data_IF_860082913779
#
_entry.id   IF_860082913779
#
_cell.length_a   1.000
_cell.length_b   1.000
_cell.length_c   1.000
_cell.angle_alpha   90.00
_cell.angle_beta   90.00
_cell.angle_gamma   90.00
#
_symmetry.space_group_name_H-M   'P 1'
#
loop_
_entity.id
_entity.type
_entity.pdbx_description
1 polymer ?
#
# COMPACT_ATOMS: atom_id res chain seq x y z
N UNK A 1 16.68 -12.61 -8.47
CA UNK A 1 16.82 -11.63 -9.13
C UNK A 1 15.49 -10.77 -8.93
N UNK A 2 15.99 -9.51 -8.67
CA UNK A 2 14.81 -8.59 -9.29
C UNK A 2 14.08 -9.13 -10.82
N UNK A 3 13.08 -8.97 -10.73
CA UNK A 3 12.81 -9.37 -12.63
C UNK A 3 13.02 -8.65 -13.51
N UNK A 4 13.80 -7.87 -14.06
CA UNK A 4 13.79 -6.98 -15.02
C UNK A 4 13.29 -7.39 -15.85
N UNK A 5 12.19 -7.42 -16.00
CA UNK A 5 10.43 -7.79 -17.00
C UNK A 5 10.27 -6.44 -17.58
N UNK A 6 10.94 -5.09 -17.69
CA UNK A 6 10.62 -4.46 -18.16
C UNK A 6 11.55 -3.87 -19.36
N UNK A 7 11.14 -3.15 -20.45
CA UNK A 7 12.26 -2.68 -21.52
C UNK A 7 13.07 -1.85 -20.57
N UNK A 8 12.78 -0.84 -19.60
CA UNK A 8 13.95 0.34 -18.89
C UNK A 8 14.13 -0.76 -17.82
N UNK A 9 15.46 0.08 -17.33
CA UNK A 9 16.31 -0.76 -16.62
C UNK A 9 15.37 -0.07 -15.30
N UNK A 10 15.23 -0.97 -14.13
CA UNK A 10 14.64 -0.49 -13.28
C UNK A 10 15.61 -0.27 -11.66
N UNK A 11 15.65 1.16 -11.41
CA UNK A 11 16.67 1.01 -9.94
C UNK A 11 16.55 1.71 -8.99
N UNK A 12 16.33 1.82 -7.79
CA UNK A 12 15.92 3.00 -7.19
C UNK A 12 16.42 4.41 -6.91
N UNK A 13 16.15 5.29 -6.95
CA UNK A 13 17.09 6.70 -7.64
C UNK A 13 17.60 6.60 -6.27
N UNK A 14 17.83 6.85 -5.30
CA UNK A 14 18.55 6.87 -4.28
C UNK A 14 19.64 5.90 -4.17
N UNK A 15 19.73 4.80 -4.43
CA UNK A 15 21.00 3.91 -4.29
C UNK A 15 21.56 4.25 -5.44
N UNK A 16 23.08 4.30 -5.53
CA UNK A 16 24.10 4.02 -6.45
C UNK A 16 24.80 2.50 -6.42
N UNK A 17 24.24 2.03 -7.97
CA UNK A 17 24.68 0.56 -7.71
C UNK A 17 26.13 0.49 -7.91
N UNK A 18 26.85 1.15 -8.66
CA UNK A 18 28.37 0.92 -8.96
C UNK A 18 29.19 1.13 -7.99
N UNK A 19 28.86 0.97 -6.67
CA UNK A 19 29.72 0.93 -5.61
C UNK A 19 30.86 0.00 -5.77
N UNK A 20 32.01 0.40 -5.33
CA UNK A 20 33.03 -0.25 -5.28
C UNK A 20 33.14 -1.26 -4.06
N UNK A 21 32.28 -1.40 -3.00
CA UNK A 21 32.25 -2.02 -1.73
C UNK A 21 31.93 -3.57 -2.26
N UNK A 22 32.33 -4.54 -1.51
CA UNK A 22 32.49 -5.63 -1.57
C UNK A 22 31.53 -6.34 -0.11
N UNK A 23 30.65 -7.58 -0.81
CA UNK A 23 30.43 -8.26 0.52
C UNK A 23 28.63 -7.87 1.41
N UNK A 24 28.79 -8.28 2.19
CA UNK A 24 26.98 -7.57 2.61
C UNK A 24 26.79 -6.53 2.36
N UNK A 25 27.52 -4.87 2.21
CA UNK A 25 27.38 -4.44 1.30
C UNK A 25 26.41 -3.83 0.21
N UNK A 26 26.31 -5.16 -0.73
CA UNK A 26 25.90 -5.17 -2.13
C UNK A 26 24.28 -5.81 -1.58
N UNK A 27 24.54 -6.87 -0.72
CA UNK A 27 22.90 -7.63 -1.11
C UNK A 27 21.90 -6.46 -0.40
N UNK A 28 20.14 -6.15 -0.76
CA UNK A 28 19.09 -5.81 0.16
C UNK A 28 19.57 -6.35 1.69
N UNK A 29 19.18 -5.59 2.48
CA UNK A 29 18.92 -5.53 3.93
C UNK A 29 19.29 -4.40 4.95
N UNK A 30 19.26 -4.51 6.30
CA UNK A 30 19.74 -3.13 7.38
C UNK A 30 21.14 -2.71 6.66
N UNK A 31 22.25 -3.49 6.81
CA UNK A 31 23.20 -2.77 6.14
C UNK A 31 23.35 -3.02 4.97
N UNK A 32 22.37 -2.82 3.86
CA UNK A 32 22.56 -3.57 2.45
C UNK A 32 22.52 -2.63 1.55
N UNK A 33 22.93 -2.09 0.10
CA UNK A 33 22.32 -1.43 -0.56
C UNK A 33 21.18 -1.08 -1.29
N UNK A 34 20.45 -0.89 0.08
CA UNK A 34 18.83 -0.66 -0.73
C UNK A 34 18.31 0.46 -0.01
N UNK A 35 17.35 1.14 -0.61
CA UNK A 35 17.19 2.46 0.25
C UNK A 35 15.68 1.83 0.41
N UNK A 36 15.30 2.22 2.24
CA UNK A 36 14.08 2.17 2.83
C UNK A 36 13.78 3.42 3.62
N UNK A 37 12.82 3.67 4.22
CA UNK A 37 13.10 4.71 4.81
C UNK A 37 11.64 4.55 5.95
N UNK A 38 11.83 5.04 7.07
CA UNK A 38 10.53 5.16 8.31
C UNK A 38 9.73 6.30 7.50
N UNK A 39 8.32 5.81 7.78
CA UNK A 39 7.37 7.09 7.03
C UNK A 39 6.57 7.68 8.49
N UNK A 40 7.14 7.61 9.57
CA UNK A 40 6.53 8.01 10.58
C UNK A 40 5.19 7.34 10.92
N UNK A 41 4.27 8.38 11.99
CA UNK A 41 2.85 8.17 11.87
C UNK A 41 2.54 6.45 13.06
N UNK A 42 3.64 6.13 13.89
CA UNK A 42 3.32 5.34 14.36
C UNK A 42 3.25 3.65 13.51
N UNK A 43 3.34 4.06 12.38
CA UNK A 43 3.71 2.79 11.53
C UNK A 43 5.17 2.14 11.14
N UNK A 44 4.95 0.67 11.50
CA UNK A 44 6.33 -0.35 11.02
C UNK A 44 6.89 -0.17 9.87
N UNK A 45 7.99 -0.19 9.29
CA UNK A 45 8.35 -0.71 8.08
C UNK A 45 8.53 -2.48 7.65
N UNK A 46 7.73 -2.62 6.54
CA UNK A 46 7.61 -3.95 6.63
C UNK A 46 8.77 -4.58 6.52
N UNK A 47 9.19 -5.89 6.74
CA UNK A 47 10.19 -6.93 6.67
C UNK A 47 10.83 -6.46 4.85
N UNK A 48 9.51 -7.33 4.44
CA UNK A 48 9.83 -6.83 3.04
C UNK A 48 10.30 -5.93 2.30
N UNK A 49 10.13 -5.15 2.38
CA UNK A 49 10.39 -3.19 2.15
C UNK A 49 12.20 -3.37 2.28
N UNK A 50 12.77 -4.29 3.39
CA UNK A 50 13.95 -3.84 3.95
C UNK A 50 14.94 -4.95 3.12
N UNK A 51 14.79 -6.17 3.06
CA UNK A 51 15.24 -6.98 2.45
C UNK A 51 14.88 -7.73 0.74
N UNK A 52 13.49 -7.53 0.88
CA UNK A 52 13.17 -7.66 -1.05
C UNK A 52 13.71 -6.85 -1.70
N UNK A 53 13.68 -6.84 -3.05
CA UNK A 53 14.25 -7.12 -4.19
C UNK A 53 13.83 -5.99 -5.42
N UNK A 54 12.32 -6.12 -5.17
CA UNK A 54 11.27 -5.30 -5.91
C UNK A 54 11.59 -3.68 -5.65
N UNK A 55 11.46 -3.05 -7.11
CA UNK A 55 11.44 -1.51 -7.20
C UNK A 55 10.23 -0.95 -7.72
N UNK A 56 9.75 -0.19 -6.81
CA UNK A 56 8.83 0.64 -6.82
C UNK A 56 8.93 2.19 -6.38
N UNK A 57 8.79 2.96 -7.09
CA UNK A 57 9.12 4.52 -7.18
C UNK A 57 7.81 4.98 -6.51
N UNK A 58 6.56 4.21 -6.05
CA UNK A 58 5.67 4.92 -5.60
C UNK A 58 5.24 4.46 -4.58
N UNK A 59 6.28 3.15 -4.26
CA UNK A 59 6.04 2.55 -2.59
C UNK A 59 6.42 3.68 -1.56
N UNK A 60 5.88 3.77 -0.52
CA UNK A 60 6.04 4.19 0.66
C UNK A 60 6.99 4.80 1.13
N UNK A 61 7.67 3.28 1.49
CA UNK A 61 8.72 2.61 2.25
C UNK A 61 10.18 2.91 1.49
N UNK A 62 10.00 2.46 0.71
CA UNK A 62 11.30 2.11 -0.83
C UNK A 62 11.45 3.58 -1.81
N UNK A 63 10.40 4.27 -2.12
CA UNK A 63 9.95 5.02 -3.25
C UNK A 63 10.57 6.76 -2.35
N UNK A 64 10.08 7.59 -3.11
CA UNK A 64 10.15 9.43 -2.71
C UNK A 64 8.59 9.75 -2.46
N UNK A 65 7.70 8.89 -2.34
CA UNK A 65 6.68 9.08 -1.52
C UNK A 65 6.05 9.45 -0.22
N UNK A 66 5.70 10.42 0.25
CA UNK A 66 4.96 11.40 1.12
C UNK A 66 3.85 10.81 1.79
N UNK A 67 3.48 10.57 2.83
CA UNK A 67 2.34 9.96 3.49
C UNK A 67 1.69 11.69 4.16
N UNK A 68 0.61 11.95 4.40
CA UNK A 68 0.11 13.08 4.69
C UNK A 68 -1.13 12.98 4.67
N UNK A 69 -1.57 13.83 5.96
CA UNK A 69 -3.36 14.23 6.35
C UNK A 69 -3.65 13.11 6.44
N UNK A 70 -4.84 12.66 5.84
CA UNK A 70 -5.99 11.71 6.15
C UNK A 70 -5.36 9.76 6.35
N UNK A 71 -5.97 9.49 7.14
CA UNK A 71 -5.50 7.77 7.65
C UNK A 71 -6.86 7.45 7.44
N UNK A 72 -7.13 6.07 6.30
CA UNK A 72 -7.98 5.59 6.86
C UNK A 72 -8.11 4.22 6.13
N UNK A 73 -9.59 3.32 6.99
CA UNK A 73 -9.27 2.19 7.10
C UNK A 73 -10.37 1.65 6.10
N UNK A 74 -10.35 0.62 5.30
CA UNK A 74 -11.71 0.01 4.45
C UNK A 74 -10.98 -1.36 4.36
N UNK A 75 -12.17 -2.08 3.29
CA UNK A 75 -11.65 -3.15 2.81
C UNK A 75 -11.77 -3.53 1.77
N UNK A 76 -10.63 -4.36 1.40
CA UNK A 76 -10.31 -4.74 -0.47
C UNK A 76 -11.46 -5.22 -1.20
N UNK A 77 -11.76 -4.49 -2.06
CA UNK A 77 -13.13 -4.78 -3.00
C UNK A 77 -12.06 -5.58 -4.09
N UNK A 78 -11.30 -5.65 -4.94
CA UNK A 78 -10.95 -5.47 -5.97
C UNK A 78 -9.10 -5.49 -6.01
N UNK A 79 -8.58 -6.52 -6.43
CA UNK A 79 -7.10 -6.62 -7.01
C UNK A 79 -6.71 -6.42 -8.17
N UNK A 80 -7.38 -6.64 -9.29
CA UNK A 80 -7.19 -6.85 -10.60
C UNK A 80 -6.19 -5.80 -11.36
N UNK A 81 -6.30 -4.92 -10.89
CA UNK A 81 -5.05 -4.13 -11.41
C UNK A 81 -3.42 -3.95 -10.59
N UNK A 82 -2.55 -3.68 -11.55
CA UNK A 82 -1.17 -3.85 -11.54
C UNK A 82 -0.94 -2.75 -10.26
N UNK A 83 -0.68 -3.47 -9.08
CA UNK A 83 -0.22 -2.90 -7.72
C UNK A 83 -0.63 -1.86 -7.39
N UNK A 84 -2.17 -1.96 -7.72
CA UNK A 84 -3.27 -0.98 -6.74
C UNK A 84 -4.31 -1.77 -6.65
N UNK A 85 -5.18 -1.28 -5.91
CA UNK A 85 -6.49 -1.92 -5.54
C UNK A 85 -7.70 -0.66 -5.25
N UNK A 86 -8.48 -1.54 -5.29
CA UNK A 86 -9.81 -0.58 -4.99
C UNK A 86 -10.19 -0.89 -3.48
N UNK A 87 -10.12 -0.05 -2.54
CA UNK A 87 -10.74 0.13 -1.03
C UNK A 87 -12.30 0.61 -1.24
N UNK A 88 -12.99 -0.18 -0.70
CA UNK A 88 -14.31 0.24 -0.31
C UNK A 88 -14.45 0.55 1.51
N UNK A 89 -15.16 1.80 1.50
CA UNK A 89 -15.41 2.13 3.27
C UNK A 89 -16.85 2.13 2.81
N UNK A 90 -17.67 1.48 3.65
CA UNK A 90 -19.03 1.52 4.22
C UNK A 90 -19.29 2.25 5.42
N UNK A 91 -20.16 2.86 5.44
CA UNK A 91 -21.00 3.86 6.13
C UNK A 91 -22.25 4.04 6.54
N UNK A 92 -23.00 4.35 7.14
CA UNK A 92 -23.98 4.80 7.83
C UNK A 92 -24.38 6.10 7.78
N UNK A 93 -25.61 6.77 6.51
CA UNK A 93 -25.69 7.69 6.42
C UNK A 93 -27.15 8.14 7.39
N UNK A 94 -27.08 9.36 8.15
CA UNK A 94 -28.40 9.77 8.56
C UNK A 94 -29.28 10.53 8.10
N UNK A 95 -30.69 9.92 7.92
CA UNK A 95 -31.72 10.78 7.09
C UNK A 95 -32.70 11.33 8.28
N UNK A 96 -32.39 12.41 8.30
CA UNK A 96 -33.03 13.26 9.73
C UNK A 96 -35.03 13.27 9.57
N UNK A 97 -35.45 13.27 8.41
CA UNK A 97 -36.82 13.30 8.09
C UNK A 97 -37.42 11.84 8.90
N UNK A 98 -36.60 10.66 9.02
CA UNK A 98 -36.91 9.41 9.21
C UNK A 98 -36.84 9.01 10.38
N UNK A 99 -35.26 9.67 11.05
CA UNK A 99 -34.52 9.57 12.09
C UNK A 99 -33.58 7.55 12.26
N UNK A 100 -33.66 7.42 10.86
CA UNK A 100 -33.10 6.24 10.29
C UNK A 100 -32.23 6.13 9.63
N UNK A 101 -30.88 4.76 9.68
CA UNK A 101 -29.83 4.91 8.86
C UNK A 101 -29.54 4.32 7.68
N UNK A 102 -29.28 4.90 6.63
CA UNK A 102 -29.18 3.88 4.90
C UNK A 102 -27.70 3.46 5.07
N UNK A 103 -27.97 2.24 4.48
CA UNK A 103 -26.25 1.99 4.21
C UNK A 103 -25.90 2.53 3.21
N UNK A 104 -24.71 3.66 2.89
CA UNK A 104 -24.08 3.92 2.17
C UNK A 104 -22.28 3.20 1.85
N UNK A 105 -21.84 3.40 0.54
CA UNK A 105 -20.15 2.68 0.44
C UNK A 105 -19.94 3.99 -0.34
N UNK A 106 -18.11 4.22 -0.29
CA UNK A 106 -17.53 4.98 -1.02
C UNK A 106 -15.98 3.92 -1.36
N UNK A 107 -15.73 4.19 -2.95
CA UNK A 107 -14.74 3.45 -3.11
C UNK A 107 -13.63 4.25 -3.83
N UNK A 108 -12.66 3.59 -3.34
CA UNK A 108 -10.94 5.15 -3.09
C UNK A 108 -10.06 3.83 -3.75
N UNK A 109 -9.09 4.40 -4.85
CA UNK A 109 -8.02 3.22 -5.17
C UNK A 109 -6.85 3.65 -4.51
N UNK A 110 -6.10 2.80 -4.06
CA UNK A 110 -5.31 2.98 -3.24
C UNK A 110 -4.14 2.33 -4.15
N UNK A 111 -2.64 3.01 -4.07
CA UNK A 111 -1.30 2.00 -4.55
C UNK A 111 -0.87 1.05 -3.53
N UNK A 112 -0.54 -0.29 -3.71
CA UNK A 112 0.02 -1.02 -2.74
C UNK A 112 1.28 -1.73 -3.69
N UNK A 113 2.47 -1.17 -2.90
CA UNK A 113 3.83 -1.51 -3.07
C UNK A 113 3.74 -3.28 -2.63
N UNK A 114 4.59 -3.34 -3.56
CA UNK A 114 4.93 -5.07 -3.63
C UNK A 114 5.54 -5.74 -2.38
N UNK A 115 5.47 -4.86 -1.00
CA UNK A 115 6.10 -5.10 0.15
C UNK A 115 4.64 -5.96 0.99
N UNK A 116 3.79 -5.66 0.09
CA UNK A 116 2.26 -6.53 0.96
C UNK A 116 1.71 -7.39 -0.28
N UNK A 117 1.09 -8.63 0.47
CA UNK A 117 0.39 -9.30 -0.35
C UNK A 117 -0.91 -9.07 0.61
N UNK A 118 -1.55 -8.76 -0.44
CA UNK A 118 -3.40 -8.47 -0.47
C UNK A 118 -4.01 -9.23 -1.01
N UNK A 119 -5.22 -9.70 -0.58
CA UNK A 119 -6.25 -10.76 -0.91
C UNK A 119 -7.60 -9.94 -0.95
N UNK A 120 -8.73 -9.99 -1.82
CA UNK A 120 -10.08 -9.39 -1.69
C UNK A 120 -10.72 -9.89 -0.55
N UNK A 121 -11.25 -8.85 0.58
CA UNK A 121 -11.38 -9.23 1.55
C UNK A 121 -10.86 -8.71 2.95
N UNK A 122 -9.44 -8.47 2.59
CA UNK A 122 -8.34 -8.01 3.66
C UNK A 122 -8.81 -6.71 4.02
N UNK A 123 -8.35 -6.57 5.05
CA UNK A 123 -9.24 -4.75 5.84
C UNK A 123 -7.18 -4.19 5.48
N UNK A 124 -7.55 -3.14 5.04
CA UNK A 124 -6.30 -2.20 4.94
C UNK A 124 -6.30 -0.65 5.30
N UNK A 125 -5.15 -0.43 6.18
CA UNK A 125 -5.12 0.95 6.66
C UNK A 125 -4.41 1.78 5.29
N UNK A 126 -5.01 3.00 4.99
CA UNK A 126 -4.49 3.53 3.45
C UNK A 126 -3.81 5.13 4.27
N UNK A 127 -2.87 5.92 3.78
CA UNK A 127 -2.47 6.82 3.97
C UNK A 127 -2.62 7.60 2.70
N UNK A 128 -3.12 9.23 2.77
CA UNK A 128 -2.95 10.07 1.44
C UNK A 128 -1.87 10.17 1.02
N UNK A 129 -1.58 10.55 0.07
CA UNK A 129 -0.14 10.64 -0.76
C UNK A 129 -0.75 11.78 -1.43
N UNK A 130 0.47 12.20 -2.62
CA UNK A 130 0.31 13.42 -3.16
C UNK A 130 0.02 12.64 -4.72
N UNK A 131 -0.76 13.03 -5.52
CA UNK A 131 -1.28 11.94 -6.96
C UNK A 131 -0.55 11.82 -7.49
N UNK A 132 -0.61 10.22 -7.61
CA UNK A 132 0.19 9.05 -8.18
C UNK A 132 -0.36 8.42 -9.77
N UNK A 133 -1.81 9.04 -9.74
CA UNK A 133 -2.47 8.52 -11.15
C UNK A 133 -3.75 9.47 -11.00
N UNK A 134 -4.35 9.27 -11.96
CA UNK A 134 -6.22 10.20 -12.10
C UNK A 134 -6.84 9.74 -10.85
N UNK A 135 -6.92 8.95 -10.48
CA UNK A 135 -7.36 8.70 -9.46
C UNK A 135 -6.53 8.01 -8.22
N UNK A 136 -5.46 7.33 -8.22
CA UNK A 136 -4.54 6.84 -7.08
C UNK A 136 -4.33 8.28 -6.49
N UNK A 137 -4.82 8.68 -5.15
CA UNK A 137 -4.10 9.48 -3.65
C UNK A 137 -3.82 8.75 -2.74
N UNK A 138 -4.32 7.58 -2.70
CA UNK A 138 -3.73 6.81 -1.17
C UNK A 138 -3.17 5.63 -1.72
N UNK A 139 -2.00 5.02 -1.09
CA UNK A 139 -1.05 4.22 -0.69
C UNK A 139 -1.31 3.37 0.65
N UNK A 140 -1.23 2.54 0.61
CA UNK A 140 -1.30 1.11 1.31
C UNK A 140 0.05 1.07 2.36
N UNK A 141 -0.76 1.44 3.59
CA UNK A 141 0.81 0.91 4.88
C UNK A 141 0.37 0.29 5.58
N UNK A 142 -0.45 -0.52 6.17
CA UNK A 142 -0.68 -1.93 6.82
C UNK A 142 -1.67 -2.69 6.21
N UNK A 143 -1.64 -3.72 6.16
CA UNK A 143 -2.76 -5.41 5.75
C UNK A 143 -2.68 -5.49 6.94
N UNK A 144 -4.34 -6.10 7.63
CA UNK A 144 -4.60 -6.79 8.84
C UNK A 144 -5.53 -7.80 8.00
N UNK A 145 -4.73 -9.29 7.73
CA UNK A 145 -5.19 -10.22 7.35
C UNK A 145 -6.74 -10.59 7.75
N UNK A 146 -8.14 -10.53 7.16
CA UNK A 146 -8.78 -11.17 7.50
C UNK A 146 -9.28 -12.74 7.33
N UNK A 147 -9.32 -13.90 8.19
CA UNK A 147 -9.19 -15.30 8.07
C UNK A 147 -10.33 -15.58 6.96
N UNK A 148 -10.12 -16.63 5.51
CA UNK A 148 -11.26 -16.76 4.69
C UNK A 148 -12.62 -16.90 4.96
N UNK A 149 -13.14 -16.78 6.36
CA UNK A 149 -14.38 -16.87 6.81
C UNK A 149 -15.42 -16.00 6.82
N UNK A 150 -15.03 -14.64 6.73
CA UNK A 150 -15.84 -13.62 6.40
C UNK A 150 -15.23 -12.57 5.71
N UNK A 151 -15.62 -12.57 4.37
CA UNK A 151 -15.75 -11.64 3.35
C UNK A 151 -15.35 -11.20 1.76
N UNK A 152 -16.61 -12.25 1.61
CA UNK A 152 -17.27 -11.78 0.09
C UNK A 152 -17.88 -10.55 0.20
N UNK A 153 -17.95 -10.07 -1.13
CA UNK A 153 -18.18 -8.83 -1.86
C UNK A 153 -19.46 -8.26 -1.19
N UNK A 154 -20.23 -9.23 -0.39
CA UNK A 154 -21.42 -8.80 0.61
C UNK A 154 -21.05 -8.47 1.85
N UNK A 155 -19.91 -8.43 2.46
CA UNK A 155 -19.61 -8.32 3.56
C UNK A 155 -20.19 -6.69 3.94
N UNK A 156 -20.52 -6.28 5.14
CA UNK A 156 -20.48 -4.58 4.93
C UNK A 156 -20.04 -4.80 7.03
N UNK A 157 -18.87 -3.45 7.00
CA UNK A 157 -18.34 -3.36 8.27
C UNK A 157 -18.92 -1.74 8.23
N UNK A 158 -19.80 -1.85 9.11
CA UNK A 158 -19.99 -0.23 10.24
C UNK A 158 -18.80 0.28 10.18
N UNK A 159 -18.19 1.43 9.66
CA UNK A 159 -17.16 1.77 10.34
C UNK A 159 -17.74 3.95 10.40
#
# INVERSE_FOLDING_TARGET
>A
MAEQTERAFLKQPKVFLCGKTSGKGRAPGKRGNRFHKNIGLGFKTPREAIEGTYIDKKCPFTGNVSIRGRILTGTVNCTKMTRTITVRRDYLHFVKKYQRYEKRHSNLSAHVSPCFRVKEGDKVIIGQCRPLSKTVRFNVLKVIPMGAAEGGKKAFTAM
#
